data_IF_732977739377
#
_entry.id   IF_732977739377
#
_cell.length_a   1.000
_cell.length_b   1.000
_cell.length_c   1.000
_cell.angle_alpha   90.00
_cell.angle_beta   90.00
_cell.angle_gamma   90.00
#
_symmetry.space_group_name_H-M   'P 1'
#
loop_
_entity.id
_entity.type
_entity.pdbx_description
1 polymer ?
#
# COMPACT_ATOMS: atom_id res chain seq x y z
N UNK A 1 3.78 -26.14 13.47
CA UNK A 1 4.07 -25.17 12.86
C UNK A 1 5.43 -25.26 12.48
N UNK A 2 6.25 -25.43 11.57
CA UNK A 2 7.67 -25.69 11.46
C UNK A 2 8.34 -24.25 10.45
N UNK A 3 9.60 -24.27 10.57
CA UNK A 3 9.67 -22.89 10.22
C UNK A 3 11.60 -23.26 9.43
N UNK A 4 12.10 -22.73 8.26
CA UNK A 4 12.95 -22.93 7.50
C UNK A 4 13.26 -21.83 7.34
N UNK A 5 14.59 -21.19 7.55
CA UNK A 5 15.28 -19.80 7.45
C UNK A 5 15.98 -20.23 5.80
N UNK A 6 15.19 -19.06 4.92
CA UNK A 6 15.96 -19.71 3.75
C UNK A 6 17.35 -18.80 3.50
N UNK A 7 18.44 -18.95 3.16
CA UNK A 7 19.22 -18.28 2.57
C UNK A 7 19.56 -17.98 0.98
N UNK A 8 19.38 -18.76 0.13
CA UNK A 8 18.89 -18.18 -1.14
C UNK A 8 17.15 -18.30 -1.55
N UNK A 9 16.66 -17.48 -2.67
CA UNK A 9 15.48 -17.69 -3.00
C UNK A 9 14.57 -18.65 -3.57
N UNK A 10 15.20 -19.65 -4.46
CA UNK A 10 15.27 -20.90 -5.11
C UNK A 10 15.08 -22.26 -4.23
N UNK A 11 15.47 -21.81 -2.60
CA UNK A 11 15.47 -22.76 -1.60
C UNK A 11 14.08 -23.01 -1.48
N UNK A 12 13.79 -24.57 -1.58
CA UNK A 12 12.49 -25.45 -1.71
C UNK A 12 12.78 -26.49 -0.74
N UNK A 13 11.81 -26.50 1.13
CA UNK A 13 12.42 -28.01 1.31
C UNK A 13 10.88 -28.91 0.71
N UNK A 14 11.82 -30.19 0.32
CA UNK A 14 10.74 -30.92 -0.68
C UNK A 14 9.93 -31.68 0.94
N UNK A 15 8.84 -32.36 0.14
CA UNK A 15 7.63 -32.78 1.04
C UNK A 15 6.82 -31.49 1.85
N UNK A 16 6.77 -30.69 1.98
CA UNK A 16 6.56 -29.58 2.79
C UNK A 16 5.10 -29.37 2.63
N UNK A 17 4.06 -29.84 3.35
CA UNK A 17 2.45 -29.34 2.93
C UNK A 17 1.82 -27.57 2.61
N UNK A 18 1.17 -27.75 3.26
CA UNK A 18 1.00 -25.80 2.89
C UNK A 18 2.46 -24.89 3.13
N UNK A 19 2.29 -23.92 2.34
CA UNK A 19 3.68 -23.51 2.19
C UNK A 19 3.53 -21.84 2.44
N UNK A 20 3.85 -21.11 3.34
CA UNK A 20 3.76 -19.13 3.75
C UNK A 20 5.35 -18.77 3.78
N UNK A 21 5.17 -17.30 3.21
CA UNK A 21 6.23 -17.11 3.24
C UNK A 21 6.73 -15.56 4.47
N UNK A 22 7.67 -15.73 4.90
CA UNK A 22 7.61 -14.86 6.31
C UNK A 22 8.93 -13.83 5.84
N UNK A 23 8.33 -12.45 6.21
CA UNK A 23 9.62 -11.48 6.31
C UNK A 23 8.93 -11.01 7.73
N UNK A 24 9.08 -10.05 8.23
CA UNK A 24 8.47 -9.43 9.46
C UNK A 24 7.55 -9.72 10.00
N UNK A 25 6.85 -10.44 9.68
CA UNK A 25 5.38 -11.65 9.87
C UNK A 25 4.11 -11.19 10.83
N UNK A 26 4.48 -9.60 10.60
CA UNK A 26 3.55 -8.28 11.55
C UNK A 26 1.81 -8.73 10.95
N UNK A 27 1.52 -9.51 9.73
CA UNK A 27 0.62 -9.73 9.52
C UNK A 27 0.18 -11.06 9.72
N UNK A 28 1.29 -12.17 9.32
CA UNK A 28 1.05 -13.33 9.33
C UNK A 28 0.77 -13.89 10.34
N UNK A 29 1.55 -13.63 11.75
CA UNK A 29 1.58 -14.26 12.78
C UNK A 29 0.02 -14.10 12.97
N UNK A 30 -0.48 -13.30 13.09
CA UNK A 30 -1.80 -12.71 13.75
C UNK A 30 -2.85 -13.26 12.98
N UNK A 31 -2.90 -13.77 11.19
CA UNK A 31 -3.56 -14.26 10.80
C UNK A 31 -3.34 -16.11 11.49
N UNK A 32 -2.69 -16.45 11.11
CA UNK A 32 -2.18 -17.84 12.00
C UNK A 32 -2.39 -17.82 13.43
N UNK A 33 -2.48 -16.80 13.97
CA UNK A 33 -3.44 -17.16 15.39
C UNK A 33 -4.70 -16.88 15.16
N UNK A 34 -5.53 -16.57 14.83
CA UNK A 34 -6.70 -16.11 14.37
C UNK A 34 -7.23 -17.40 13.72
N UNK A 35 -6.78 -18.44 12.74
CA UNK A 35 -7.47 -19.43 11.84
C UNK A 35 -6.84 -20.60 12.50
N UNK A 36 -6.18 -20.95 13.63
CA UNK A 36 -4.91 -21.59 14.12
C UNK A 36 -4.37 -22.60 12.98
N UNK A 37 -4.06 -22.40 12.19
CA UNK A 37 -3.23 -22.98 11.05
C UNK A 37 -1.78 -23.13 11.28
N UNK A 38 -1.34 -24.29 10.83
CA UNK A 38 -0.18 -24.54 11.30
C UNK A 38 0.70 -24.69 10.04
N UNK A 39 1.14 -24.26 9.26
CA UNK A 39 1.65 -24.38 7.32
C UNK A 39 3.24 -24.60 8.01
N UNK A 40 4.13 -24.86 7.20
CA UNK A 40 5.79 -24.40 7.32
C UNK A 40 5.61 -22.73 6.77
N UNK A 41 6.46 -22.41 7.22
CA UNK A 41 7.14 -20.82 6.83
C UNK A 41 8.36 -21.31 6.67
N UNK A 42 8.08 -20.45 5.18
CA UNK A 42 9.53 -19.87 4.55
C UNK A 42 10.21 -19.18 5.27
N UNK A 43 10.97 -18.47 6.09
CA UNK A 43 11.40 -17.37 5.99
C UNK A 43 12.28 -16.40 5.50
N UNK A 44 12.28 -15.55 4.91
CA UNK A 44 13.25 -14.90 3.80
C UNK A 44 14.11 -13.84 4.91
N UNK A 45 14.37 -14.19 6.12
CA UNK A 45 14.87 -12.72 6.72
C UNK A 45 16.64 -13.53 6.75
N UNK A 46 16.82 -14.62 6.44
CA UNK A 46 18.39 -15.28 5.88
C UNK A 46 18.75 -14.63 4.61
N UNK A 47 18.21 -14.66 4.02
CA UNK A 47 18.59 -14.25 2.71
C UNK A 47 19.57 -13.01 2.41
N UNK A 48 20.55 -13.31 2.02
CA UNK A 48 21.78 -12.27 1.66
C UNK A 48 20.58 -10.67 0.73
N UNK A 49 21.25 -9.49 1.19
CA UNK A 49 20.27 -8.41 0.41
C UNK A 49 19.58 -8.60 0.73
N UNK A 50 18.55 -9.06 1.08
CA UNK A 50 16.60 -9.13 1.57
C UNK A 50 16.63 -7.69 1.72
N UNK A 51 17.45 -6.91 3.19
CA UNK A 51 16.92 -5.66 3.74
C UNK A 51 18.35 -4.59 3.12
N UNK A 52 18.82 -4.64 2.09
CA UNK A 52 19.16 -3.91 1.43
C UNK A 52 18.98 -2.72 1.18
N UNK A 53 19.36 -1.55 1.19
CA UNK A 53 19.05 -0.21 0.59
C UNK A 53 20.39 0.68 -0.27
N UNK A 54 20.47 -0.02 -1.31
CA UNK A 54 21.30 0.51 -2.66
C UNK A 54 21.12 2.02 -3.40
N UNK A 55 21.78 2.52 -3.48
CA UNK A 55 21.79 4.05 -4.21
C UNK A 55 22.81 3.66 -5.42
N UNK A 56 21.99 3.95 -6.61
CA UNK A 56 22.45 4.21 -7.81
C UNK A 56 22.38 5.13 -8.58
N UNK A 57 23.16 4.94 -9.44
CA UNK A 57 23.22 6.00 -10.82
C UNK A 57 21.86 6.35 -11.06
N UNK A 58 20.77 5.47 -11.68
CA UNK A 58 19.69 5.21 -11.61
C UNK A 58 18.78 4.74 -10.95
N UNK A 59 18.68 5.30 -9.97
CA UNK A 59 17.41 5.42 -8.65
C UNK A 59 18.26 4.36 -7.05
N UNK A 60 16.89 4.12 -6.44
CA UNK A 60 17.53 3.61 -5.19
C UNK A 60 16.89 1.91 -5.17
N UNK A 61 17.12 1.28 -4.89
CA UNK A 61 16.56 -0.40 -4.67
C UNK A 61 16.53 -0.43 -3.58
N UNK A 62 15.90 -1.03 -2.72
CA UNK A 62 14.99 -1.18 -1.49
C UNK A 62 14.87 -2.70 -1.77
N UNK A 63 15.49 -3.49 -0.94
CA UNK A 63 15.32 -4.81 -0.76
C UNK A 63 13.82 -5.50 0.31
N UNK A 64 13.16 -6.12 -0.24
CA UNK A 64 12.08 -6.60 0.34
C UNK A 64 11.70 -6.60 1.78
N UNK A 65 12.86 -6.81 2.36
CA UNK A 65 12.99 -7.42 4.10
C UNK A 65 13.36 -5.68 4.78
N UNK A 66 13.93 -4.23 3.72
CA UNK A 66 13.86 -3.36 4.16
C UNK A 66 12.58 -3.32 5.22
N UNK A 67 13.32 -2.87 6.89
CA UNK A 67 11.61 -2.16 7.49
C UNK A 67 11.13 -1.17 7.50
N UNK A 68 9.66 -0.69 7.15
CA UNK A 68 9.02 0.45 7.55
C UNK A 68 9.48 1.81 8.31
N UNK A 69 10.50 1.13 9.45
CA UNK A 69 11.27 1.94 10.43
C UNK A 69 12.41 3.16 9.28
N UNK A 70 13.10 1.96 8.85
CA UNK A 70 14.33 2.27 8.32
C UNK A 70 13.98 3.47 6.84
N UNK A 71 12.79 2.83 6.30
CA UNK A 71 12.41 3.77 4.75
C UNK A 71 11.85 5.17 5.61
N UNK A 72 11.05 5.05 6.93
CA UNK A 72 10.39 6.30 7.40
C UNK A 72 11.76 7.18 7.66
N UNK A 73 12.57 6.44 8.31
CA UNK A 73 14.21 7.32 8.38
C UNK A 73 15.29 7.84 7.53
N UNK A 74 15.51 6.53 6.60
CA UNK A 74 16.72 6.78 5.89
C UNK A 74 16.24 7.21 4.48
N UNK A 75 14.90 7.51 4.03
CA UNK A 75 14.67 7.75 2.79
C UNK A 75 13.85 9.05 2.53
N UNK A 76 13.54 9.95 3.74
CA UNK A 76 13.18 11.14 4.27
C UNK A 76 13.93 12.46 3.29
N UNK A 77 15.40 12.30 2.99
CA UNK A 77 15.90 13.04 2.11
C UNK A 77 15.06 12.88 0.56
N UNK A 78 15.29 11.85 0.33
CA UNK A 78 15.46 11.59 -1.27
C UNK A 78 13.82 11.26 -1.84
N UNK A 79 13.02 10.44 -0.81
CA UNK A 79 11.38 10.26 -1.02
C UNK A 79 10.42 10.88 0.11
N UNK A 80 10.49 11.80 0.10
CA UNK A 80 9.66 12.37 1.32
C UNK A 80 8.04 11.69 1.28
N UNK A 81 7.64 11.55 0.17
CA UNK A 81 5.98 10.90 -0.15
C UNK A 81 6.42 9.49 0.83
N UNK A 82 7.27 8.87 0.35
CA UNK A 82 6.91 7.21 0.59
C UNK A 82 8.04 7.33 2.08
N UNK A 83 8.95 7.98 2.64
CA UNK A 83 9.10 8.35 4.04
C UNK A 83 7.88 8.94 5.14
N UNK A 84 7.12 9.78 5.09
CA UNK A 84 6.10 10.39 5.68
C UNK A 84 4.62 9.36 5.67
N UNK A 85 5.02 8.55 4.61
CA UNK A 85 3.62 7.38 4.71
C UNK A 85 4.24 6.49 5.82
N UNK A 86 5.36 6.17 5.19
CA UNK A 86 5.96 5.17 6.17
C UNK A 86 5.94 5.38 7.72
N UNK A 87 6.79 6.88 8.45
CA UNK A 87 6.34 7.13 9.36
C UNK A 87 5.13 7.39 10.16
N UNK A 88 4.27 7.54 9.10
CA UNK A 88 2.29 7.31 9.67
C UNK A 88 1.77 6.12 9.45
N UNK A 89 2.31 5.11 9.81
CA UNK A 89 1.84 3.58 9.74
C UNK A 89 2.07 2.94 11.00
N UNK A 90 1.02 2.25 11.71
CA UNK A 90 1.30 1.69 12.95
C UNK A 90 1.89 2.16 13.93
N UNK A 91 2.40 1.40 14.77
CA UNK A 91 3.00 1.95 16.12
C UNK A 91 4.51 1.82 15.89
N UNK A 92 5.50 2.68 16.58
CA UNK A 92 6.62 2.33 16.37
C UNK A 92 7.15 0.78 16.32
N UNK A 93 7.04 -0.22 17.25
CA UNK A 93 7.32 -1.20 17.72
C UNK A 93 6.76 -2.34 16.22
N UNK A 94 5.40 -1.68 15.75
CA UNK A 94 5.45 -2.79 14.54
C UNK A 94 6.43 -2.35 12.91
N UNK A 95 6.33 -0.72 13.20
CA UNK A 95 7.25 -0.25 11.63
C UNK A 95 8.54 -0.77 11.81
N UNK A 96 9.58 -1.32 13.22
CA UNK A 96 10.60 -1.73 13.15
C UNK A 96 10.47 -3.56 12.79
N UNK A 97 9.17 -3.90 12.95
CA UNK A 97 9.55 -5.27 12.12
C UNK A 97 8.96 -5.66 11.18
N UNK A 98 7.86 -4.65 11.02
CA UNK A 98 6.91 -5.12 9.52
C UNK A 98 8.19 -4.10 8.23
N UNK A 99 8.14 -5.49 7.02
CA UNK A 99 8.75 -4.59 5.78
C UNK A 99 7.84 -4.35 5.28
N UNK A 100 8.93 -3.94 4.00
CA UNK A 100 8.58 -2.65 2.52
C UNK A 100 7.36 -4.16 2.02
N UNK A 101 8.24 -5.32 1.75
CA UNK A 101 7.26 -6.56 0.77
C UNK A 101 6.36 -6.97 2.14
N UNK A 102 6.32 -7.08 3.26
CA UNK A 102 5.54 -7.51 3.85
C UNK A 102 3.83 -6.64 3.57
N UNK A 103 4.58 -5.20 3.28
CA UNK A 103 3.42 -4.27 3.90
C UNK A 103 2.60 -3.89 2.22
N UNK A 104 2.99 -4.70 1.60
CA UNK A 104 2.50 -4.75 -0.15
C UNK A 104 2.09 -5.79 0.16
N UNK A 105 2.45 -7.12 0.34
CA UNK A 105 1.36 -8.25 -0.35
C UNK A 105 0.55 -8.33 1.18
N UNK A 106 0.87 -7.60 2.35
CA UNK A 106 -0.38 -8.24 3.62
C UNK A 106 -2.30 -8.14 3.06
N UNK A 107 -2.43 -8.80 3.65
CA UNK A 107 -3.98 -9.34 3.32
C UNK A 107 -4.90 -8.71 4.14
N UNK A 108 -5.84 -8.67 3.43
CA UNK A 108 -6.89 -7.46 4.00
C UNK A 108 -7.59 -7.62 5.09
N UNK A 109 -8.05 -6.01 5.76
CA UNK A 109 -8.14 -5.70 7.41
C UNK A 109 -9.66 -6.52 7.17
N UNK A 110 -10.17 -7.07 6.31
CA UNK A 110 -11.82 -7.75 6.32
C UNK A 110 -11.90 -8.55 7.46
N UNK A 111 -12.75 -7.91 8.55
CA UNK A 111 -13.00 -9.13 9.85
C UNK A 111 -13.92 -9.84 9.40
N UNK A 112 -14.70 -10.15 8.07
CA UNK A 112 -15.35 -11.37 7.62
C UNK A 112 -14.08 -12.58 7.33
N UNK A 113 -13.20 -12.00 6.41
CA UNK A 113 -12.07 -12.44 6.44
C UNK A 113 -11.09 -13.04 7.44
N UNK A 114 -11.31 -11.85 8.25
CA UNK A 114 -10.53 -12.47 9.72
C UNK A 114 -10.55 -13.34 10.51
N UNK A 115 -11.99 -13.47 10.36
CA UNK A 115 -12.78 -14.68 11.34
C UNK A 115 -13.15 -15.62 10.80
N UNK A 116 -12.62 -16.93 12.21
CA UNK A 116 -11.94 -18.30 11.19
C UNK A 116 -13.72 -19.00 11.19
N UNK A 117 -14.83 -18.81 11.14
CA UNK A 117 -15.77 -19.60 11.04
C UNK A 117 -16.81 -18.86 9.75
N UNK A 118 -16.43 -17.94 9.03
CA UNK A 118 -16.72 -17.17 7.77
C UNK A 118 -15.79 -17.31 6.61
N UNK A 119 -17.04 -17.91 5.06
CA UNK A 119 -15.93 -17.93 4.21
C UNK A 119 -16.50 -16.81 3.33
N UNK A 120 -15.31 -16.66 2.91
CA UNK A 120 -15.67 -15.27 1.46
C UNK A 120 -14.71 -15.31 0.71
N UNK A 121 -14.81 -15.14 -0.57
CA UNK A 121 -13.32 -15.19 -1.48
C UNK A 121 -12.14 -15.68 -0.86
N UNK A 122 -11.74 -14.86 -0.97
CA UNK A 122 -10.23 -14.47 0.11
C UNK A 122 -10.04 -16.18 1.30
N UNK A 123 -11.31 -16.59 1.47
CA UNK A 123 -10.78 -17.84 2.13
C UNK A 123 -11.48 -19.23 1.58
N UNK A 124 -11.37 -19.10 0.25
CA UNK A 124 -11.85 -20.19 -0.54
C UNK A 124 -13.19 -20.50 -0.72
N UNK A 125 -14.40 -19.10 -0.20
CA UNK A 125 -15.40 -19.32 -0.38
C UNK A 125 -16.13 -18.67 -2.19
N UNK A 126 -17.39 -18.95 -1.83
CA UNK A 126 -17.67 -18.05 -3.84
C UNK A 126 -18.55 -16.78 -3.51
N UNK A 127 -18.36 -16.41 -1.92
CA UNK A 127 -19.32 -14.95 -1.75
C UNK A 127 -18.63 -13.92 -0.96
N UNK A 128 -19.38 -12.55 -1.24
CA UNK A 128 -18.67 -11.57 -0.22
C UNK A 128 -19.38 -11.61 0.75
N UNK A 129 -19.72 -11.86 2.11
CA UNK A 129 -20.55 -12.23 3.04
C UNK A 129 -20.63 -10.45 3.62
N UNK A 130 -19.45 -9.98 2.96
CA UNK A 130 -19.76 -8.21 3.35
C UNK A 130 -20.69 -7.54 2.74
N UNK A 131 -20.93 -8.11 1.45
CA UNK A 131 -21.31 -7.27 0.44
C UNK A 131 -23.10 -7.41 0.84
N UNK A 132 -23.55 -7.84 1.37
CA UNK A 132 -25.09 -8.22 2.50
C UNK A 132 -25.43 -7.98 3.46
N UNK A 133 -24.01 -7.97 4.46
CA UNK A 133 -23.48 -7.10 5.91
C UNK A 133 -23.13 -6.33 5.95
N UNK A 134 -22.64 -6.20 6.99
CA UNK A 134 -21.82 -4.78 7.46
C UNK A 134 -20.38 -4.59 6.64
N UNK A 135 -20.44 -3.53 6.11
CA UNK A 135 -19.25 -3.28 4.93
C UNK A 135 -18.85 -1.19 5.58
N UNK A 136 -19.44 -0.89 6.27
CA UNK A 136 -18.84 0.10 7.14
C UNK A 136 -17.17 0.69 6.67
N UNK A 137 -16.20 -0.10 6.62
CA UNK A 137 -14.91 0.05 6.18
C UNK A 137 -14.68 -0.67 4.87
N UNK A 138 -15.98 -0.43 4.14
CA UNK A 138 -15.31 -1.18 2.66
C UNK A 138 -15.27 -0.19 1.55
N UNK A 139 -15.29 -0.53 0.48
CA UNK A 139 -14.48 0.44 -0.95
C UNK A 139 -15.99 1.74 -0.74
N UNK A 140 -15.46 3.01 -1.07
CA UNK A 140 -15.97 3.81 -2.41
C UNK A 140 -16.14 4.14 -3.23
N UNK A 141 -15.23 3.38 -3.95
CA UNK A 141 -14.63 2.60 -5.50
C UNK A 141 -15.28 1.41 -5.39
N UNK A 142 -16.60 0.97 -6.17
CA UNK A 142 -16.89 -0.69 -5.29
C UNK A 142 -16.84 -1.24 -7.24
N UNK A 143 -15.75 -1.15 -7.51
CA UNK A 143 -15.09 -1.85 -8.46
C UNK A 143 -14.99 -3.35 -9.11
N UNK A 144 -15.39 -4.00 -7.31
CA UNK A 144 -14.78 -5.36 -7.49
C UNK A 144 -15.50 -6.00 -6.96
N UNK A 145 -15.86 -7.84 -6.76
CA UNK A 145 -16.62 -8.46 -6.33
C UNK A 145 -16.17 -8.41 -4.70
N UNK A 146 -14.96 -8.18 -4.36
CA UNK A 146 -14.37 -7.84 -2.80
C UNK A 146 -14.86 -6.51 -2.51
N UNK A 147 -15.55 -6.19 -1.67
CA UNK A 147 -15.82 -4.88 -1.17
C UNK A 147 -14.52 -4.08 0.17
N UNK A 148 -13.73 -4.91 0.37
CA UNK A 148 -12.82 -4.42 1.03
C UNK A 148 -12.20 -3.99 0.87
N UNK A 149 -11.03 -2.42 1.02
CA UNK A 149 -10.05 -2.42 0.43
C UNK A 149 -8.55 -2.83 0.61
N UNK A 150 -7.84 -2.49 -0.31
CA UNK A 150 -6.22 -3.14 0.01
C UNK A 150 -5.78 -1.97 0.94
N UNK A 151 -5.00 -2.81 1.99
CA UNK A 151 -4.36 -2.19 3.42
C UNK A 151 -2.65 -1.26 3.07
N UNK A 152 -2.41 -1.75 1.89
CA UNK A 152 -0.81 -1.32 1.73
C UNK A 152 -1.15 0.27 1.67
N UNK A 153 -0.37 1.26 2.45
CA UNK A 153 -0.33 2.50 2.47
C UNK A 153 1.20 2.98 1.71
N UNK A 154 2.29 1.88 1.74
CA UNK A 154 3.37 1.86 1.14
C UNK A 154 2.99 1.69 -0.17
N UNK A 155 2.17 1.33 -0.68
CA UNK A 155 1.78 0.64 -2.21
C UNK A 155 1.38 2.04 -3.26
N UNK A 156 0.47 2.98 -2.36
CA UNK A 156 0.11 4.46 -2.45
C UNK A 156 0.93 5.33 -2.74
N UNK A 157 1.32 4.92 -2.08
CA UNK A 157 3.28 6.03 -1.84
C UNK A 157 4.06 5.43 -3.25
N UNK A 158 4.41 4.40 -3.53
CA UNK A 158 5.17 3.82 -4.46
C UNK A 158 4.59 4.37 -5.80
N UNK A 159 3.03 4.58 -6.12
CA UNK A 159 2.62 4.82 -7.25
C UNK A 159 2.86 6.34 -7.89
N UNK A 160 2.92 6.79 -6.45
CA UNK A 160 3.37 8.44 -6.84
C UNK A 160 4.54 8.37 -7.84
N UNK A 161 5.45 7.63 -7.36
CA UNK A 161 6.77 7.57 -8.04
C UNK A 161 7.03 7.07 -9.04
N UNK A 162 6.12 6.10 -9.41
CA UNK A 162 5.82 4.93 -10.56
C UNK A 162 7.17 4.02 -9.92
N UNK A 163 7.23 3.49 -8.88
CA UNK A 163 7.82 2.60 -8.31
C UNK A 163 8.04 1.17 -9.02
N UNK A 164 9.47 0.38 -9.68
CA UNK A 164 9.23 -0.86 -10.19
C UNK A 164 9.37 -2.07 -8.94
N UNK A 165 8.89 -3.22 -9.23
CA UNK A 165 9.12 -4.12 -8.19
C UNK A 165 9.82 -5.30 -9.12
N UNK A 166 11.25 -6.04 -8.65
CA UNK A 166 11.44 -7.27 -9.18
C UNK A 166 10.87 -8.50 -8.20
N UNK A 167 10.59 -9.32 -8.54
CA UNK A 167 10.13 -11.21 -8.04
C UNK A 167 11.31 -11.56 -8.76
N UNK A 168 11.28 -13.07 -7.74
CA UNK A 168 11.81 -14.34 -8.28
C UNK A 168 11.57 -14.58 -9.70
N UNK A 169 10.26 -14.50 -10.38
CA UNK A 169 9.77 -14.40 -11.96
C UNK A 169 9.99 -13.21 -12.75
N UNK A 170 10.07 -12.46 -11.90
CA UNK A 170 9.76 -10.99 -13.17
C UNK A 170 10.52 -9.90 -12.72
N UNK A 171 10.93 -9.02 -13.31
CA UNK A 171 11.52 -7.57 -13.24
C UNK A 171 10.95 -6.53 -14.04
N UNK A 172 11.50 -5.28 -12.74
CA UNK A 172 10.22 -4.25 -13.59
C UNK A 172 8.89 -3.75 -13.28
N UNK A 173 8.38 -4.65 -12.88
CA UNK A 173 7.11 -4.82 -12.76
C UNK A 173 6.39 -3.15 -12.21
N UNK A 174 5.02 -2.70 -12.86
CA UNK A 174 4.30 -1.83 -12.04
C UNK A 174 3.66 -2.18 -10.63
N UNK A 175 3.77 -1.19 -9.67
CA UNK A 175 2.93 -1.70 -8.18
C UNK A 175 1.50 -1.89 -9.02
N UNK A 176 0.55 -1.69 -10.04
CA UNK A 176 0.00 -2.00 -10.34
C UNK A 176 -0.41 -3.79 -10.97
N UNK A 177 0.93 -3.75 -11.59
CA UNK A 177 0.92 -5.35 -12.27
C UNK A 177 1.12 -6.16 -11.19
N UNK A 178 1.38 -5.88 -9.45
CA UNK A 178 1.67 -6.91 -8.45
C UNK A 178 0.44 -6.84 -7.82
N UNK A 179 -0.30 -5.82 -8.05
CA UNK A 179 -1.43 -5.72 -6.67
C UNK A 179 -2.61 -6.59 -7.72
N UNK A 180 -2.77 -5.78 -8.93
CA UNK A 180 -4.00 -6.23 -9.73
C UNK A 180 -4.67 -5.11 -9.72
N UNK A 181 -6.60 -5.19 -10.41
CA UNK A 181 -7.80 -4.11 -10.16
C UNK A 181 -8.37 -4.39 -9.75
N UNK A 182 -7.92 -6.14 -8.92
CA UNK A 182 -9.33 -6.47 -8.33
C UNK A 182 -10.29 -7.40 -8.73
N UNK A 183 -10.47 -7.40 -9.73
CA UNK A 183 -10.94 -8.60 -10.67
C UNK A 183 -11.16 -9.95 -10.31
N UNK A 184 -10.02 -10.26 -9.71
CA UNK A 184 -9.71 -11.71 -9.11
C UNK A 184 -10.14 -11.20 -7.26
N UNK A 185 -11.36 -11.25 -6.91
CA UNK A 185 -12.09 -11.01 -5.69
C UNK A 185 -10.84 -12.31 -4.58
N UNK A 186 -10.39 -13.03 -4.85
CA UNK A 186 -9.62 -14.37 -3.81
C UNK A 186 -8.57 -13.85 -3.90
N UNK A 187 -8.05 -13.43 -4.34
CA UNK A 187 -6.31 -12.45 -4.16
C UNK A 187 -6.28 -11.14 -3.38
N UNK A 188 -5.08 -10.65 -2.86
CA UNK A 188 -4.92 -8.63 -3.06
C UNK A 188 -3.21 -8.89 -3.15
N UNK A 189 -2.96 -9.63 -4.39
CA UNK A 189 -1.78 -9.35 -4.98
C UNK A 189 -1.70 -10.57 -6.47
N UNK A 190 -1.42 -10.42 -7.20
CA UNK A 190 -1.30 -11.16 -8.76
C UNK A 190 0.20 -11.85 -8.79
N UNK A 191 1.17 -12.06 -7.78
CA UNK A 191 2.13 -13.23 -7.44
C UNK A 191 1.49 -14.13 -7.49
N UNK A 192 2.43 -15.64 -8.55
CA UNK A 192 2.20 -16.29 -7.60
C UNK A 192 2.54 -17.45 -6.69
N UNK A 193 2.32 -18.64 -6.01
CA UNK A 193 2.28 -19.09 -5.19
C UNK A 193 3.97 -19.46 -4.28
N UNK A 194 4.48 -19.29 -5.45
CA UNK A 194 5.78 -19.62 -5.44
C UNK A 194 7.14 -18.27 -6.02
N UNK A 195 6.45 -17.23 -6.15
CA UNK A 195 6.67 -16.11 -6.99
C UNK A 195 6.82 -14.87 -5.07
N UNK A 196 8.33 -14.90 -5.30
CA UNK A 196 8.63 -13.53 -3.97
C UNK A 196 9.11 -12.58 -4.57
N UNK A 197 8.57 -11.73 -3.78
CA UNK A 197 9.12 -10.41 -4.19
C UNK A 197 10.45 -9.87 -3.64
N UNK A 198 11.55 -9.32 -4.32
CA UNK A 198 13.32 -9.61 -4.41
C UNK A 198 13.23 -7.96 -3.39
N UNK A 199 12.36 -6.94 -4.34
CA UNK A 199 13.15 -5.58 -4.17
C UNK A 199 12.00 -4.52 -4.71
N UNK A 200 11.93 -3.31 -3.85
CA UNK A 200 11.31 -2.36 -4.83
C UNK A 200 12.53 -1.12 -5.44
N UNK A 201 12.10 -0.44 -6.29
CA UNK A 201 12.99 0.53 -7.69
C UNK A 201 12.48 1.11 -7.59
N UNK A 202 13.25 2.67 -7.08
CA UNK A 202 12.45 3.84 -7.00
C UNK A 202 13.40 4.88 -7.99
N UNK A 203 12.65 5.50 -8.92
CA UNK A 203 13.27 5.77 -10.07
C UNK A 203 14.61 7.37 -8.99
N UNK A 204 15.12 7.74 -9.82
CA UNK A 204 16.14 8.94 -9.19
C UNK A 204 15.62 10.18 -8.38
N UNK A 205 15.64 10.31 -7.37
CA UNK A 205 14.80 11.44 -6.25
C UNK A 205 15.50 13.00 -6.85
N UNK A 206 14.37 13.25 -7.04
CA UNK A 206 14.11 14.58 -7.54
C UNK A 206 14.28 15.89 -6.08
N UNK A 207 15.47 16.46 -7.02
CA UNK A 207 16.09 17.73 -5.78
C UNK A 207 14.21 18.98 -5.94
N UNK A 208 14.44 19.43 -4.87
CA UNK A 208 13.47 19.92 -3.95
C UNK A 208 11.80 19.08 -4.38
N UNK A 209 11.94 18.01 -3.98
CA UNK A 209 10.47 17.64 -4.04
C UNK A 209 10.32 18.14 -2.74
N UNK A 210 8.86 18.49 -2.62
CA UNK A 210 7.81 18.69 -1.19
C UNK A 210 6.95 17.76 -1.45
N UNK A 211 6.60 17.16 0.25
CA UNK A 211 5.25 15.96 0.06
C UNK A 211 4.47 15.88 1.14
N UNK A 212 3.08 15.43 1.18
CA UNK A 212 2.66 15.75 2.39
C UNK A 212 1.90 14.02 2.72
N UNK A 213 1.69 13.78 3.50
CA UNK A 213 0.54 12.60 3.58
C UNK A 213 -0.23 13.05 4.89
N UNK A 214 -1.69 12.32 4.27
CA UNK A 214 -2.73 12.19 5.48
C UNK A 214 -3.24 11.33 5.49
N UNK A 215 -4.22 10.60 7.08
CA UNK A 215 -5.02 9.65 6.64
C UNK A 215 -6.12 10.09 8.05
N UNK A 216 -6.97 10.25 7.16
CA UNK A 216 -8.86 9.66 8.29
C UNK A 216 -9.01 8.90 8.96
N UNK A 217 -9.03 8.75 10.18
CA UNK A 217 -8.59 7.71 11.15
C UNK A 217 -9.93 7.76 12.08
N UNK A 218 -10.34 6.82 12.49
CA UNK A 218 -11.99 6.53 13.50
C UNK A 218 -11.45 7.31 14.48
N UNK A 219 -10.15 6.73 15.48
CA UNK A 219 -10.16 7.02 17.16
C UNK A 219 -8.97 7.28 17.33
N UNK A 220 -8.04 6.19 16.60
CA UNK A 220 -6.65 5.88 17.64
C UNK A 220 -5.36 5.94 16.08
N UNK A 221 -4.59 6.59 16.64
CA UNK A 221 -3.33 6.28 15.45
C UNK A 221 -2.82 6.13 14.71
N UNK A 222 -2.86 3.86 15.56
CA UNK A 222 -2.27 3.18 14.50
C UNK A 222 -3.15 2.35 14.32
N UNK A 223 -4.64 2.81 14.16
CA UNK A 223 -5.79 2.17 13.55
C UNK A 223 -5.60 2.37 11.46
N UNK A 224 -6.06 1.54 11.08
CA UNK A 224 -6.43 1.47 9.71
C UNK A 224 -6.76 2.64 9.13
N UNK A 225 -6.45 3.71 8.15
CA UNK A 225 -7.41 4.35 7.34
C UNK A 225 -8.35 4.32 7.25
N UNK A 226 -9.58 4.88 7.60
CA UNK A 226 -10.84 4.98 6.60
C UNK A 226 -10.58 5.33 5.37
N UNK A 227 -9.78 6.64 5.17
CA UNK A 227 -9.35 7.31 4.21
C UNK A 227 -7.86 7.94 3.87
N UNK A 228 -6.89 7.92 3.34
CA UNK A 228 -5.89 8.36 3.22
C UNK A 228 -5.35 8.58 2.08
N UNK A 229 -4.08 9.90 2.10
CA UNK A 229 -3.71 10.24 0.98
C UNK A 229 -2.13 10.58 1.23
N UNK A 230 -1.73 10.36 -0.43
CA UNK A 230 -0.10 11.32 -0.65
C UNK A 230 -0.28 12.25 -1.75
N UNK A 231 0.76 13.02 -0.89
CA UNK A 231 0.92 14.27 -2.48
C UNK A 231 2.59 14.66 -2.48
N UNK A 232 3.25 14.42 -3.50
CA UNK A 232 4.64 14.74 -3.75
C UNK A 232 4.12 16.18 -5.03
N UNK A 233 4.71 17.18 -5.11
CA UNK A 233 4.88 18.18 -5.84
C UNK A 233 6.57 18.28 -5.89
N UNK A 234 7.01 18.60 -7.08
CA UNK A 234 8.19 19.99 -7.93
C UNK A 234 7.54 20.62 -8.18
N UNK A 235 8.11 22.29 -7.22
CA UNK A 235 7.60 23.40 -8.34
C UNK A 235 8.78 24.29 -8.98
N UNK A 236 9.06 24.93 -9.70
CA UNK A 236 9.48 25.88 -10.57
C UNK A 236 10.38 27.05 -9.53
N UNK A 237 10.48 28.47 -10.19
CA UNK A 237 11.15 29.09 -9.54
C UNK A 237 9.68 30.34 -9.32
N UNK A 238 8.61 29.89 -10.01
CA UNK A 238 7.42 31.03 -9.42
C UNK A 238 6.49 30.20 -8.63
N UNK A 239 7.03 29.27 -7.98
CA UNK A 239 6.13 28.31 -7.14
C UNK A 239 5.33 27.95 -8.20
N UNK A 240 5.20 27.32 -9.58
CA UNK A 240 4.24 26.84 -10.27
C UNK A 240 4.93 25.29 -9.97
N UNK A 241 3.71 24.40 -10.17
CA UNK A 241 3.75 22.80 -9.96
C UNK A 241 4.07 22.48 -11.39
N UNK A 242 5.33 21.66 -11.23
CA UNK A 242 6.10 20.97 -12.81
C UNK A 242 5.84 19.17 -12.60
N UNK A 243 5.81 18.70 -11.44
CA UNK A 243 5.53 17.73 -11.46
C UNK A 243 4.37 17.55 -10.10
N UNK A 244 3.63 16.52 -10.14
CA UNK A 244 2.47 16.58 -9.61
C UNK A 244 2.32 14.69 -9.36
N UNK A 245 2.62 14.04 -8.08
CA UNK A 245 2.16 12.53 -7.85
C UNK A 245 1.54 12.73 -6.98
N UNK A 246 -0.07 12.24 -7.12
CA UNK A 246 -1.05 11.75 -5.96
C UNK A 246 -1.78 10.59 -5.86
N UNK A 247 -1.96 10.09 -4.90
CA UNK A 247 -2.74 9.05 -5.07
C UNK A 247 -3.42 8.93 -3.26
N UNK A 248 -4.87 8.09 -3.41
CA UNK A 248 -5.49 7.89 -2.36
C UNK A 248 -4.98 6.17 -2.13
N UNK A 249 -5.69 6.36 -0.80
CA UNK A 249 -5.44 4.28 -0.28
C UNK A 249 -7.05 4.48 0.58
N UNK A 250 -7.12 3.24 1.45
CA UNK A 250 -8.60 2.49 2.18
C UNK A 250 -9.96 2.77 1.13
N UNK A 251 -10.04 2.69 -0.08
CA UNK A 251 -11.25 3.34 -0.79
C UNK A 251 -11.67 2.58 -2.02
N UNK A 252 -10.73 1.45 -2.18
CA UNK A 252 -10.64 0.75 -3.51
C UNK A 252 -10.11 -0.55 -3.48
N UNK A 253 -10.20 -1.29 -4.01
CA UNK A 253 -10.14 -2.93 -4.01
C UNK A 253 -8.39 -2.66 -4.03
N UNK A 254 -7.90 -1.80 -5.33
CA UNK A 254 -6.62 -1.63 -4.91
C UNK A 254 -6.24 -0.13 -4.82
N UNK A 255 -5.23 0.47 -3.91
CA UNK A 255 -4.77 1.90 -3.80
C UNK A 255 -4.81 2.65 -5.38
N UNK A 256 -5.84 3.63 -5.26
CA UNK A 256 -5.47 4.59 -6.84
C UNK A 256 -4.36 5.96 -6.99
N UNK A 257 -3.91 6.02 -8.04
CA UNK A 257 -3.22 6.97 -8.49
C UNK A 257 -4.39 7.86 -8.80
N UNK A 258 -4.25 9.34 -8.38
CA UNK A 258 -5.16 10.06 -9.28
C UNK A 258 -4.81 11.10 -10.32
N UNK A 259 -4.29 10.68 -11.48
CA UNK A 259 -3.61 10.99 -13.15
C UNK A 259 -4.68 12.33 -13.42
N UNK A 260 -6.02 12.00 -13.43
CA UNK A 260 -6.38 13.25 -13.74
C UNK A 260 -6.44 14.61 -12.46
N UNK A 261 -6.79 14.08 -11.82
CA UNK A 261 -6.45 15.14 -10.59
C UNK A 261 -4.62 15.49 -10.67
N UNK A 262 -3.96 15.34 -10.81
CA UNK A 262 -2.65 15.24 -10.82
C UNK A 262 -2.28 16.59 -12.50
N UNK A 263 -3.07 16.08 -13.09
CA UNK A 263 -3.35 17.17 -14.40
C UNK A 263 -3.86 18.43 -13.85
N UNK A 264 -4.83 18.41 -13.07
CA UNK A 264 -5.76 19.62 -12.81
C UNK A 264 -4.68 20.54 -11.94
N UNK A 265 -3.87 20.12 -11.44
CA UNK A 265 -3.38 20.59 -10.00
C UNK A 265 -1.17 21.30 -11.26
N UNK A 266 -1.11 20.50 -11.91
CA UNK A 266 0.62 20.61 -12.74
C UNK A 266 0.44 22.18 -13.73
N UNK A 267 0.89 22.81 -13.42
CA UNK A 267 1.02 24.45 -14.15
C UNK A 267 0.41 25.44 -12.93
N UNK A 268 -0.12 25.00 -11.97
CA UNK A 268 -1.08 26.08 -10.87
C UNK A 268 0.34 26.30 -9.84
N UNK A 269 -0.52 27.01 -8.75
CA UNK A 269 0.52 27.30 -7.58
C UNK A 269 -0.07 27.01 -6.50
N UNK A 270 -1.09 26.18 -6.62
CA UNK A 270 -1.72 25.49 -5.61
C UNK A 270 -2.64 26.03 -4.74
N UNK A 271 -3.26 27.37 -5.52
CA UNK A 271 -4.13 28.18 -4.75
C UNK A 271 -5.27 27.42 -4.10
N UNK A 272 -6.55 28.18 -3.57
CA UNK A 272 -7.60 27.55 -3.30
C UNK A 272 -8.83 27.22 -4.53
N UNK A 273 -8.64 27.84 -5.19
CA UNK A 273 -9.47 27.37 -6.72
C UNK A 273 -9.09 26.11 -7.09
N UNK A 274 -7.84 25.72 -7.21
CA UNK A 274 -6.80 24.79 -7.92
C UNK A 274 -7.36 23.61 -6.78
N UNK A 275 -6.82 23.55 -5.50
CA UNK A 275 -7.39 22.75 -4.21
C UNK A 275 -8.30 22.48 -4.22
N UNK A 276 -10.11 22.65 -4.11
CA UNK A 276 -11.26 23.03 -4.05
C UNK A 276 -11.38 22.52 -5.52
N UNK A 277 -10.78 22.62 -6.97
CA UNK A 277 -11.06 22.12 -8.03
C UNK A 277 -10.90 20.08 -7.98
N UNK A 278 -9.73 20.49 -7.60
CA UNK A 278 -9.10 18.93 -7.03
C UNK A 278 -9.28 18.03 -5.82
N UNK A 279 -9.68 18.43 -5.42
CA UNK A 279 -10.49 17.42 -4.09
C UNK A 279 -12.19 17.61 -4.60
N UNK A 280 -12.79 17.89 -5.27
CA UNK A 280 -13.84 17.38 -6.32
C UNK A 280 -14.02 16.44 -7.08
N UNK A 281 -13.05 16.71 -7.77
CA UNK A 281 -12.45 15.84 -9.03
C UNK A 281 -12.16 14.41 -8.17
N UNK A 282 -11.52 14.51 -7.34
CA UNK A 282 -11.00 13.09 -6.64
C UNK A 282 -12.06 11.97 -5.83
N UNK A 283 -13.26 12.60 -6.23
CA UNK A 283 -14.50 11.77 -5.89
C UNK A 283 -15.35 11.13 -7.24
N UNK A 284 -14.59 11.59 -8.31
CA UNK A 284 -15.26 11.49 -9.76
C UNK A 284 -15.23 9.60 -9.62
N UNK A 285 -16.88 9.10 -9.78
CA UNK A 285 -16.81 8.02 -10.32
C UNK A 285 -16.70 7.09 -9.30
N UNK A 286 -16.61 8.09 -7.92
CA UNK A 286 -17.32 7.31 -6.84
C UNK A 286 -18.51 6.44 -6.56
N UNK A 287 -18.65 5.33 -6.29
CA UNK A 287 -20.18 4.33 -6.41
C UNK A 287 -20.48 3.94 -5.18
N UNK A 288 -20.64 4.39 -4.20
CA UNK A 288 -20.65 4.15 -2.27
C UNK A 288 -21.30 2.78 -2.49
N UNK A 289 -21.12 1.88 -1.21
CA UNK A 289 -21.93 0.72 -0.54
C UNK A 289 -22.87 1.72 -0.17
N UNK A 290 -24.19 1.06 0.77
CA UNK A 290 -24.93 1.34 1.43
C UNK A 290 -24.45 2.41 2.83
N UNK A 291 -23.02 2.19 3.51
CA UNK A 291 -22.55 2.04 4.81
C UNK A 291 -21.31 2.36 4.03
N UNK A 292 -21.01 3.04 3.23
CA UNK A 292 -19.36 3.58 2.64
C UNK A 292 -19.90 4.81 2.16
N UNK A 293 -21.15 5.61 2.23
CA UNK A 293 -21.07 7.26 1.36
C UNK A 293 -20.76 8.26 2.39
N UNK A 294 -20.45 7.55 4.00
CA UNK A 294 -19.82 9.06 4.02
C UNK A 294 -18.63 8.71 3.91
N UNK A 295 -17.35 8.36 3.51
CA UNK A 295 -16.36 8.29 2.92
C UNK A 295 -15.99 9.07 1.49
N UNK A 296 -17.19 9.63 0.61
CA UNK A 296 -17.14 10.20 -0.19
C UNK A 296 -16.33 11.54 -0.07
N UNK A 297 -16.94 12.06 0.97
CA UNK A 297 -16.49 13.71 1.60
C UNK A 297 -15.07 13.33 2.01
N UNK A 298 -15.11 12.32 2.70
CA UNK A 298 -14.02 11.98 3.40
C UNK A 298 -12.38 12.08 2.42
N UNK A 299 -12.76 11.08 1.36
CA UNK A 299 -12.07 11.41 0.22
C UNK A 299 -11.21 12.66 0.07
N UNK A 300 -12.59 13.42 -0.59
CA UNK A 300 -12.43 15.47 -0.73
C UNK A 300 -11.82 15.94 0.21
N UNK A 301 -12.12 16.05 1.72
CA UNK A 301 -11.47 16.16 3.21
C UNK A 301 -10.06 16.11 2.57
N UNK A 302 -9.65 14.44 2.75
CA UNK A 302 -8.32 13.95 2.64
C UNK A 302 -8.02 14.43 1.47
N UNK A 303 -8.15 14.60 0.35
CA UNK A 303 -7.02 15.54 -0.27
C UNK A 303 -6.65 16.54 -0.56
N UNK A 304 -8.02 17.37 0.16
CA UNK A 304 -7.59 18.59 0.28
C UNK A 304 -6.37 19.03 1.46
N UNK A 305 -6.82 18.07 2.14
CA UNK A 305 -6.06 18.57 3.50
C UNK A 305 -4.25 18.31 2.79
N UNK A 306 -3.61 16.95 2.44
CA UNK A 306 -2.72 16.64 1.51
C UNK A 306 -2.50 17.57 0.75
N UNK A 307 -3.15 18.76 -0.26
CA UNK A 307 -3.15 19.71 -0.88
C UNK A 307 -2.29 21.01 0.04
N UNK A 308 -3.38 21.28 1.12
CA UNK A 308 -3.44 22.50 1.95
C UNK A 308 -1.62 22.17 2.52
N UNK A 309 -1.31 20.77 2.95
CA UNK A 309 -0.23 20.97 3.64
C UNK A 309 1.19 20.73 2.77
N UNK A 310 1.08 20.28 1.32
CA UNK A 310 2.27 20.24 0.32
C UNK A 310 2.46 21.52 0.13
N UNK A 311 1.45 22.37 0.19
CA UNK A 311 1.48 23.88 -0.21
C UNK A 311 2.40 24.64 0.49
N UNK A 312 1.87 24.48 1.73
CA UNK A 312 2.78 25.45 2.80
C UNK A 312 4.35 24.84 3.34
#
# INVERSE_FOLDING_TARGET
MSVTILTAYDERPEGTGDLVYRAGGTDLQERLRTTGATPHVLDLTGIPGFASVERTDTGTSLGAGVTVATVARDLAGDYPALALTAAGLATPQVRTAATIGGNLLQRTRCWYFRHPHTSCFKSGGDTCPARDGRHLYGNVFDTAPCVHPHPSSLAMALLTYAARIDTTHRDGLAVGDVLGDGSDPSRDHLLADDEVLKRVVLPLPVAGEQAAYFRSISRFEAEWPLVEAVCRVVRDGDGRVTECGLAIGGVAPTPLRLSAVEALITGTQLDDDAITAAAAAATEGASPLPETGYKVQLVAATVREVLERVRS
#
